data_IF_219663766815
#
_entry.id   IF_219663766815
#
_cell.length_a   1.000
_cell.length_b   1.000
_cell.length_c   1.000
_cell.angle_alpha   90.00
_cell.angle_beta   90.00
_cell.angle_gamma   90.00
#
_symmetry.space_group_name_H-M   'P 1'
#
loop_
_entity.id
_entity.type
_entity.pdbx_description
1 polymer ?
#
# COMPACT_ATOMS: atom_id res chain seq x y z
N UNK A 1 -16.55 18.12 28.39
CA UNK A 1 -16.39 16.96 27.89
C UNK A 1 -16.40 16.92 26.10
N UNK A 2 -17.18 16.81 25.80
CA UNK A 2 -18.18 16.73 24.24
C UNK A 2 -16.84 17.08 23.09
N UNK A 3 -16.51 18.54 23.87
CA UNK A 3 -15.56 19.55 22.96
C UNK A 3 -14.31 18.82 22.78
N UNK A 4 -13.75 17.73 23.60
CA UNK A 4 -12.93 17.12 23.17
C UNK A 4 -12.84 16.15 22.27
N UNK A 5 -13.96 15.63 22.61
CA UNK A 5 -14.20 14.37 21.49
C UNK A 5 -14.45 14.44 20.26
N UNK A 6 -15.06 15.88 19.98
CA UNK A 6 -15.53 16.38 18.73
C UNK A 6 -14.35 16.81 17.85
N UNK A 7 -13.05 17.52 18.50
CA UNK A 7 -12.04 18.28 17.70
C UNK A 7 -11.03 16.81 17.55
N UNK A 8 -11.29 15.27 18.03
CA UNK A 8 -10.42 13.86 17.72
C UNK A 8 -11.49 13.04 16.65
N UNK A 9 -12.58 13.79 16.23
CA UNK A 9 -13.35 13.07 15.24
C UNK A 9 -12.93 13.77 14.04
N UNK A 10 -11.89 14.98 13.75
CA UNK A 10 -11.70 15.28 12.62
C UNK A 10 -10.62 14.00 11.85
N UNK A 11 -11.58 13.65 10.92
CA UNK A 11 -10.44 12.40 9.80
C UNK A 11 -9.74 13.63 9.22
N UNK A 12 -8.37 13.41 9.76
CA UNK A 12 -7.69 13.80 8.98
C UNK A 12 -7.36 12.94 6.90
N UNK A 13 -7.81 13.56 6.18
CA UNK A 13 -7.08 12.73 4.94
C UNK A 13 -5.82 12.67 5.05
N UNK A 14 -5.28 11.62 5.41
CA UNK A 14 -3.31 11.70 5.07
C UNK A 14 -3.67 11.07 3.99
N UNK A 15 -2.89 11.41 2.64
CA UNK A 15 -2.41 10.76 1.59
C UNK A 15 -1.70 10.06 1.98
N UNK A 16 -1.67 8.65 1.80
CA UNK A 16 -0.44 7.22 2.17
C UNK A 16 -0.26 6.96 0.37
N UNK A 17 1.17 6.72 0.96
CA UNK A 17 1.61 6.26 -0.88
C UNK A 17 2.57 5.40 -0.49
N UNK A 18 3.08 3.82 -1.77
CA UNK A 18 3.79 3.46 -1.28
C UNK A 18 4.75 3.16 -2.73
N UNK A 19 5.94 2.78 -2.44
CA UNK A 19 7.07 2.72 -3.82
C UNK A 19 7.72 1.20 -3.65
N UNK A 20 7.90 1.16 -4.41
CA UNK A 20 8.96 -0.38 -4.97
C UNK A 20 9.52 0.09 -5.58
N UNK A 21 11.28 -0.38 -5.57
CA UNK A 21 12.19 -0.44 -7.09
C UNK A 21 11.97 -2.28 -7.72
N UNK A 22 11.18 -2.65 -6.91
CA UNK A 22 11.01 -4.06 -7.89
C UNK A 22 9.66 -4.20 -8.75
N UNK A 23 9.80 -3.87 -10.26
CA UNK A 23 8.67 -4.15 -10.81
C UNK A 23 8.09 -5.56 -10.71
N UNK A 24 8.53 -6.26 -10.45
CA UNK A 24 8.01 -7.59 -9.76
C UNK A 24 6.74 -7.89 -8.92
N UNK A 25 7.49 -6.98 -8.26
CA UNK A 25 6.55 -6.75 -6.91
C UNK A 25 5.44 -5.64 -7.45
N UNK A 26 5.36 -4.99 -7.91
CA UNK A 26 4.48 -3.62 -8.58
C UNK A 26 3.31 -4.15 -9.55
N UNK A 27 3.84 -5.30 -10.18
CA UNK A 27 3.40 -6.23 -11.28
C UNK A 27 2.35 -7.08 -10.06
N UNK A 28 2.84 -8.04 -9.05
CA UNK A 28 1.97 -8.70 -8.09
C UNK A 28 0.64 -7.91 -7.55
N UNK A 29 0.85 -6.85 -7.07
CA UNK A 29 0.41 -5.48 -6.38
C UNK A 29 -0.49 -4.65 -7.73
N UNK A 30 -0.29 -4.86 -8.84
CA UNK A 30 -1.33 -4.53 -10.29
C UNK A 30 -2.58 -5.29 -10.11
N UNK A 31 -1.91 -6.87 -10.11
CA UNK A 31 -2.59 -7.99 -10.81
C UNK A 31 -3.33 -8.75 -9.81
N UNK A 32 -4.21 -9.62 -10.53
CA UNK A 32 -5.39 -10.27 -9.94
C UNK A 32 -4.89 -11.39 -9.19
N UNK A 33 -5.42 -11.46 -7.52
CA UNK A 33 -4.63 -12.34 -6.63
C UNK A 33 -4.77 -13.77 -6.98
N UNK A 34 -5.79 -13.94 -7.74
CA UNK A 34 -6.54 -15.49 -8.15
C UNK A 34 -5.13 -16.01 -9.10
N UNK A 35 -4.16 -15.24 -9.53
CA UNK A 35 -3.14 -15.51 -10.57
C UNK A 35 -2.23 -16.01 -9.96
N UNK A 36 -1.87 -15.56 -8.41
CA UNK A 36 -0.56 -15.36 -7.96
C UNK A 36 -0.95 -17.21 -7.16
N UNK A 37 0.52 -17.83 -6.82
CA UNK A 37 0.68 -18.76 -5.61
C UNK A 37 0.51 -18.75 -4.36
N UNK A 38 -0.03 -19.09 -3.54
CA UNK A 38 -0.68 -18.72 -2.17
C UNK A 38 0.03 -18.34 -1.23
N UNK A 39 1.50 -18.38 -1.01
CA UNK A 39 2.42 -17.39 -0.57
C UNK A 39 2.36 -15.92 -0.72
N UNK A 40 2.50 -15.95 -2.57
CA UNK A 40 2.39 -14.43 -3.12
C UNK A 40 0.57 -14.06 -2.74
N UNK A 41 0.06 -14.64 -3.26
CA UNK A 41 -1.36 -14.33 -2.91
C UNK A 41 -1.78 -13.78 -1.61
N UNK A 42 -1.04 -14.53 -0.54
CA UNK A 42 -1.60 -14.00 0.80
C UNK A 42 -1.11 -12.92 0.70
N UNK A 43 0.14 -12.28 0.64
CA UNK A 43 1.33 -11.23 0.77
C UNK A 43 0.07 -10.16 -0.13
N UNK A 44 -0.20 -10.02 -1.00
CA UNK A 44 -0.25 -9.03 -1.94
C UNK A 44 -2.31 -8.38 -1.50
N UNK A 45 -2.72 -9.47 -0.58
CA UNK A 45 -4.26 -9.53 -0.11
C UNK A 45 -3.89 -8.66 1.04
N UNK A 46 -2.64 -8.82 2.48
CA UNK A 46 -2.19 -8.14 3.32
C UNK A 46 -1.92 -6.56 2.89
N UNK A 47 -1.04 -7.00 1.74
CA UNK A 47 -0.68 -5.21 1.40
C UNK A 47 -1.99 -4.65 0.98
N UNK A 48 -2.66 -4.67 -0.18
CA UNK A 48 -3.54 -4.22 -0.38
C UNK A 48 -4.82 -3.72 0.94
N UNK A 49 -4.72 -4.44 1.73
CA UNK A 49 -6.00 -4.10 2.98
C UNK A 49 -4.99 -2.73 3.40
N UNK A 50 -4.32 -2.68 3.55
CA UNK A 50 -3.45 -1.81 3.66
C UNK A 50 -3.41 -0.05 3.04
N UNK A 51 -2.93 -0.61 1.80
CA UNK A 51 -2.68 0.78 0.60
C UNK A 51 -3.04 -0.41 -0.58
N UNK A 52 -4.11 0.56 -0.94
CA UNK A 52 -4.82 0.22 -2.29
C UNK A 52 -3.45 0.08 -3.54
N UNK A 53 -4.00 -0.62 -4.61
CA UNK A 53 -2.87 -0.99 -5.70
C UNK A 53 -2.52 0.50 -6.40
N UNK A 54 -3.22 1.28 -6.83
CA UNK A 54 -3.01 2.61 -7.44
C UNK A 54 -2.71 3.54 -6.77
N UNK A 55 -2.22 3.57 -5.10
CA UNK A 55 -1.34 3.98 -4.75
C UNK A 55 -0.12 3.47 -4.23
N UNK A 56 0.06 2.54 -5.43
CA UNK A 56 1.94 2.21 -5.60
C UNK A 56 2.72 2.75 -6.42
N UNK A 57 3.98 2.97 -6.79
CA UNK A 57 4.45 3.74 -7.87
C UNK A 57 5.99 2.83 -7.73
N UNK A 58 6.71 3.08 -8.91
CA UNK A 58 8.22 2.66 -9.25
C UNK A 58 9.12 3.55 -8.54
N UNK A 59 10.24 3.05 -7.75
CA UNK A 59 11.44 4.32 -7.62
C UNK A 59 12.40 3.38 -8.12
N UNK A 60 13.79 3.76 -8.69
CA UNK A 60 14.64 3.91 -8.94
C UNK A 60 15.47 2.73 -7.84
N UNK A 61 16.26 1.56 -8.52
CA UNK A 61 16.77 0.98 -7.58
C UNK A 61 18.32 1.90 -6.19
N UNK A 62 18.64 2.97 -7.59
CA UNK A 62 19.58 3.90 -6.66
C UNK A 62 18.81 5.22 -5.93
N UNK A 63 17.90 5.09 -6.04
CA UNK A 63 17.29 6.19 -5.30
C UNK A 63 16.29 5.42 -3.94
N UNK A 64 16.56 4.30 -3.91
CA UNK A 64 16.34 3.13 -2.79
C UNK A 64 17.10 2.28 -2.45
N UNK A 65 18.15 3.16 -1.62
CA UNK A 65 19.51 2.52 -0.94
C UNK A 65 18.50 1.75 0.60
N UNK A 66 19.40 0.43 0.09
CA UNK A 66 18.95 -0.87 0.86
C UNK A 66 19.99 -0.50 2.68
#
# INVERSE_FOLDING_TARGET
>A
MNKVIECYQESYDIKVYGWSDSMVVLGWLQGEITRWKPFVANRVKQIKSIITSEKWHYVKTKENPA
#
